data_IF_307326050157
#
_entry.id   IF_307326050157
#
_cell.length_a   1.000
_cell.length_b   1.000
_cell.length_c   1.000
_cell.angle_alpha   90.00
_cell.angle_beta   90.00
_cell.angle_gamma   90.00
#
_symmetry.space_group_name_H-M   'P 1'
#
loop_
_entity.id
_entity.type
_entity.pdbx_description
1 polymer ?
#
# COMPACT_ATOMS: atom_id res chain seq x y z
N UNK A 1 -11.22 13.56 -1.72
CA UNK A 1 -9.61 13.75 -2.24
C UNK A 1 -8.92 14.79 -1.47
N UNK A 2 -9.43 15.22 -1.22
CA UNK A 2 -8.76 17.17 -0.38
C UNK A 2 -8.24 16.29 1.08
N UNK A 3 -9.57 15.30 1.47
CA UNK A 3 -9.22 15.31 2.87
C UNK A 3 -7.51 14.09 3.28
N UNK A 4 -7.91 12.87 1.90
CA UNK A 4 -6.87 12.09 2.02
C UNK A 4 -5.51 12.49 1.63
N UNK A 5 -5.13 13.23 0.40
CA UNK A 5 -4.24 13.89 0.31
C UNK A 5 -3.61 15.06 1.49
N UNK A 6 -4.40 15.77 2.27
CA UNK A 6 -3.78 16.34 3.64
C UNK A 6 -3.67 14.75 4.75
N UNK A 7 -4.14 14.05 4.98
CA UNK A 7 -4.00 12.91 5.35
C UNK A 7 -3.02 12.30 5.48
N UNK A 8 -2.06 11.63 4.02
CA UNK A 8 -1.39 11.48 3.04
C UNK A 8 0.27 12.10 3.46
N UNK A 9 0.10 13.88 3.47
CA UNK A 9 0.89 14.52 3.78
C UNK A 9 1.02 14.48 4.64
N UNK A 10 0.49 14.86 5.87
CA UNK A 10 0.72 14.70 7.10
C UNK A 10 1.73 13.54 7.62
N UNK A 11 0.99 12.18 7.59
CA UNK A 11 1.80 11.12 6.89
C UNK A 11 3.21 11.29 6.78
N UNK A 12 3.30 11.66 5.64
CA UNK A 12 4.45 11.91 5.30
C UNK A 12 5.72 12.83 5.52
N UNK A 13 5.20 14.02 6.55
CA UNK A 13 5.74 14.80 6.89
C UNK A 13 6.44 14.33 8.23
N UNK A 14 5.66 13.70 9.39
CA UNK A 14 5.45 12.78 10.35
C UNK A 14 6.96 11.08 9.91
N UNK A 15 6.57 10.72 9.36
CA UNK A 15 7.52 9.73 8.85
C UNK A 15 9.47 10.25 8.42
N UNK A 16 8.89 11.12 7.80
CA UNK A 16 10.50 12.13 7.36
C UNK A 16 10.86 12.52 8.81
N UNK A 17 10.17 12.84 9.51
CA UNK A 17 10.66 13.38 10.44
C UNK A 17 11.20 12.20 11.86
N UNK A 18 10.69 11.53 11.40
CA UNK A 18 11.10 9.73 12.24
C UNK A 18 12.82 9.33 11.75
N UNK A 19 12.16 9.62 10.14
CA UNK A 19 13.63 9.72 9.55
C UNK A 19 14.69 9.67 9.29
N UNK A 20 14.38 11.35 9.70
CA UNK A 20 15.72 12.45 10.31
C UNK A 20 16.06 12.12 11.51
N UNK A 21 15.50 11.90 12.69
CA UNK A 21 15.71 11.58 14.06
C UNK A 21 17.41 10.77 14.07
N UNK A 22 17.71 10.06 13.26
CA UNK A 22 19.43 9.29 13.46
C UNK A 22 20.53 9.42 12.16
N UNK A 23 19.68 10.61 11.05
CA UNK A 23 20.35 10.55 10.45
C UNK A 23 20.50 11.94 10.01
N UNK A 24 21.62 12.64 11.01
CA UNK A 24 21.96 14.35 10.53
C UNK A 24 22.95 13.82 9.32
N UNK A 25 23.04 15.09 8.20
CA UNK A 25 23.55 15.18 7.34
C UNK A 25 23.66 14.18 6.30
N UNK A 26 22.80 12.75 6.15
CA UNK A 26 22.64 12.21 4.87
C UNK A 26 21.75 12.20 4.24
N UNK A 27 21.65 11.59 3.44
CA UNK A 27 20.33 11.74 2.47
C UNK A 27 19.22 11.06 2.54
N UNK A 28 18.15 11.13 2.41
CA UNK A 28 16.75 10.88 3.14
C UNK A 28 16.05 10.67 1.55
N UNK A 29 15.05 9.55 0.92
CA UNK A 29 14.74 9.14 -0.03
C UNK A 29 14.02 8.25 0.19
N UNK A 30 12.30 8.15 0.17
CA UNK A 30 11.62 7.77 0.50
C UNK A 30 10.49 7.91 -0.49
N UNK A 31 9.18 7.08 -0.81
CA UNK A 31 7.60 7.47 -1.51
C UNK A 31 6.79 7.06 -0.11
N UNK A 32 6.29 7.91 0.73
CA UNK A 32 5.22 8.16 1.69
C UNK A 32 3.78 7.72 0.70
N UNK A 33 3.80 7.60 -0.26
CA UNK A 33 2.28 7.13 -0.88
C UNK A 33 2.49 5.96 -1.46
N UNK A 34 3.41 5.08 -1.37
CA UNK A 34 3.89 3.68 -1.44
C UNK A 34 3.18 2.76 0.07
N UNK A 35 3.95 3.40 0.95
CA UNK A 35 3.75 3.00 2.27
C UNK A 35 2.52 3.28 3.21
N UNK A 36 1.79 4.57 2.81
CA UNK A 36 0.34 4.99 3.31
C UNK A 36 -0.69 4.06 2.46
N UNK A 37 -0.43 3.79 0.88
CA UNK A 37 -1.33 2.60 0.59
C UNK A 37 -1.18 1.27 0.77
N UNK A 38 -0.14 0.51 1.16
CA UNK A 38 0.32 -0.46 1.67
C UNK A 38 -0.38 -1.03 3.06
N UNK A 39 -0.18 0.57 3.62
CA UNK A 39 -0.78 0.31 5.39
C UNK A 39 -2.26 0.21 5.18
N UNK A 40 -2.82 0.83 4.26
CA UNK A 40 -4.32 1.29 3.92
C UNK A 40 -4.95 -0.13 3.16
N UNK A 41 -4.28 -0.16 2.72
CA UNK A 41 -4.78 -2.24 2.32
C UNK A 41 -4.66 -2.76 3.81
N UNK A 42 -3.68 -2.58 4.60
CA UNK A 42 -3.90 -4.03 5.46
C UNK A 42 -5.16 -3.41 6.71
N UNK A 43 -4.83 -1.90 6.97
CA UNK A 43 -6.14 -1.48 7.44
C UNK A 43 -7.77 -1.70 6.57
N UNK A 44 -7.58 -2.25 5.60
CA UNK A 44 -8.96 -3.20 5.31
C UNK A 44 -9.46 -4.08 5.47
N UNK A 45 -8.23 -4.94 6.51
CA UNK A 45 -8.03 -6.48 7.14
C UNK A 45 -8.26 -5.92 8.49
N UNK A 46 -8.20 -5.09 8.64
CA UNK A 46 -7.97 -4.80 10.47
C UNK A 46 -9.10 -4.39 11.20
N UNK A 47 -9.53 -4.53 12.54
CA UNK A 47 -10.26 -4.14 13.37
C UNK A 47 -9.90 -4.20 14.57
N UNK A 48 -10.91 -3.08 15.46
CA UNK A 48 -10.95 -2.84 16.91
C UNK A 48 -9.77 -2.06 17.02
N UNK A 49 -8.51 -2.51 17.77
CA UNK A 49 -7.55 -1.41 18.51
C UNK A 49 -6.73 -1.52 17.04
N UNK A 50 -6.59 -2.54 16.37
CA UNK A 50 -5.63 -2.05 15.26
C UNK A 50 -5.94 -1.43 14.28
N UNK A 51 -7.05 -1.40 13.93
CA UNK A 51 -7.79 -0.39 12.77
C UNK A 51 -7.59 0.99 13.40
N UNK A 52 -7.95 1.34 14.44
CA UNK A 52 -7.62 2.40 15.08
C UNK A 52 -6.80 2.99 15.26
N UNK A 53 -5.29 2.61 15.23
CA UNK A 53 -4.03 2.38 15.58
C UNK A 53 -3.55 2.75 14.28
N UNK A 54 -3.63 2.21 12.94
CA UNK A 54 -3.57 2.49 11.96
C UNK A 54 -4.13 3.51 10.90
N UNK A 55 -5.66 3.97 11.25
CA UNK A 55 -6.12 4.96 10.89
C UNK A 55 -5.47 6.29 11.70
N UNK A 56 -5.34 6.08 12.83
CA UNK A 56 -4.28 7.06 13.45
C UNK A 56 -3.24 7.87 13.37
N UNK A 57 -2.56 6.66 12.90
CA UNK A 57 -0.70 6.94 12.33
C UNK A 57 -0.85 7.16 10.77
N UNK A 58 -1.92 7.07 10.01
CA UNK A 58 -2.18 7.19 8.36
C UNK A 58 -2.74 8.99 8.75
N UNK A 59 -3.53 9.64 9.80
CA UNK A 59 -4.11 10.22 10.18
C UNK A 59 -5.06 10.38 9.27
N UNK A 60 -5.50 9.50 8.98
CA UNK A 60 -7.64 9.20 8.38
C UNK A 60 -8.53 9.32 9.52
N UNK A 61 -9.70 10.13 9.02
CA UNK A 61 -10.70 10.28 9.76
C UNK A 61 -11.76 9.63 9.61
N UNK A 62 -11.66 8.84 8.44
CA UNK A 62 -12.48 7.59 7.98
C UNK A 62 -11.88 7.04 6.88
N UNK A 63 -11.92 5.34 7.34
CA UNK A 63 -11.69 4.10 6.41
C UNK A 63 -11.58 4.19 5.29
N UNK A 64 -13.39 3.74 5.09
CA UNK A 64 -14.05 3.53 3.95
C UNK A 64 -13.72 5.07 2.84
N UNK A 65 -14.02 6.15 3.14
CA UNK A 65 -13.67 7.50 2.70
C UNK A 65 -12.51 7.44 1.87
N UNK A 66 -11.37 6.72 2.87
CA UNK A 66 -10.20 6.70 2.48
C UNK A 66 -9.41 5.75 1.13
N UNK A 67 -10.49 4.46 1.47
CA UNK A 67 -10.56 3.48 0.44
C UNK A 67 -10.77 3.96 -1.05
N UNK A 68 -11.98 4.28 -0.92
CA UNK A 68 -12.18 5.24 -2.23
C UNK A 68 -11.15 6.26 -3.42
N UNK A 69 -11.09 6.69 -1.87
CA UNK A 69 -9.94 8.05 -2.36
C UNK A 69 -8.63 6.94 -3.29
N UNK A 70 -8.16 6.25 -2.76
CA UNK A 70 -7.21 5.17 -2.99
C UNK A 70 -7.66 5.24 -4.33
N UNK A 71 -8.57 4.60 -4.84
CA UNK A 71 -8.93 3.88 -5.87
C UNK A 71 -8.67 5.10 -6.89
N UNK A 72 -9.50 6.21 -6.89
CA UNK A 72 -9.39 7.34 -7.41
C UNK A 72 -7.81 7.67 -7.70
N UNK A 73 -7.10 7.93 -6.90
CA UNK A 73 -5.59 8.32 -6.79
C UNK A 73 -4.71 6.85 -7.37
N UNK A 74 -4.89 6.07 -7.46
CA UNK A 74 -4.06 5.26 -8.33
C UNK A 74 -4.95 4.91 -9.53
N UNK A 75 -5.68 5.48 -10.11
CA UNK A 75 -6.18 5.52 -11.06
C UNK A 75 -5.90 6.35 -11.93
N UNK A 76 -5.54 7.87 -11.49
CA UNK A 76 -5.02 8.89 -12.18
C UNK A 76 -3.34 8.82 -12.02
N UNK A 77 -2.87 8.04 -11.20
CA UNK A 77 -1.39 8.00 -11.03
C UNK A 77 -1.08 7.04 -12.19
N UNK A 78 -1.97 6.54 -12.53
CA UNK A 78 -1.54 5.04 -13.53
C UNK A 78 -1.98 5.32 -15.07
N UNK A 79 -2.59 7.00 -15.37
CA UNK A 79 -3.36 7.15 -15.93
C UNK A 79 -2.28 6.74 -17.54
N UNK A 80 -2.70 5.95 -18.49
CA UNK A 80 -1.83 5.52 -19.49
C UNK A 80 -1.72 7.04 -20.53
N UNK A 81 -2.93 8.45 -20.77
CA UNK A 81 -2.80 9.06 -21.86
C UNK A 81 -1.85 10.46 -21.10
N UNK A 82 -1.10 10.17 -20.33
CA UNK A 82 -0.10 11.40 -19.87
C UNK A 82 1.53 11.37 -20.26
N UNK A 83 1.89 12.29 -20.38
CA UNK A 83 3.14 13.04 -21.05
C UNK A 83 4.32 12.13 -20.46
N UNK A 84 4.10 11.51 -19.49
CA UNK A 84 4.88 10.78 -18.61
C UNK A 84 5.08 9.91 -17.94
N UNK A 85 6.15 9.04 -17.61
CA UNK A 85 6.36 7.72 -16.90
C UNK A 85 6.03 8.15 -15.49
N UNK A 86 4.69 7.14 -15.06
CA UNK A 86 4.55 7.61 -13.26
C UNK A 86 3.84 6.17 -13.36
N UNK A 87 4.55 5.48 -12.08
CA UNK A 87 3.42 4.19 -11.94
C UNK A 87 3.40 3.49 -10.67
N UNK A 88 2.41 3.26 -10.43
CA UNK A 88 1.99 2.51 -9.18
C UNK A 88 1.45 1.29 -8.98
N UNK A 89 1.65 0.22 -7.94
CA UNK A 89 1.54 -1.13 -8.25
C UNK A 89 1.59 -1.77 -6.70
N UNK A 90 0.20 -2.36 -6.90
CA UNK A 90 0.02 -3.07 -5.24
C UNK A 90 -0.43 -4.52 -5.45
N UNK A 91 -0.14 -5.36 -4.79
CA UNK A 91 -0.28 -7.15 -4.95
C UNK A 91 -0.50 -7.40 -3.28
N UNK A 92 -1.56 -8.51 -3.35
CA UNK A 92 -1.56 -9.62 -2.64
C UNK A 92 -1.41 -10.81 -2.48
N UNK A 93 0.00 -11.21 -1.52
CA UNK A 93 0.71 -12.61 -1.61
C UNK A 93 0.19 -13.18 -0.60
N UNK A 94 -0.30 -14.56 -0.52
CA UNK A 94 -1.07 -15.35 0.15
C UNK A 94 -0.80 -16.76 -0.08
N UNK A 95 -0.52 -17.84 1.14
CA UNK A 95 -0.03 -18.77 1.39
C UNK A 95 -1.48 -19.58 1.19
N UNK A 96 -0.87 -20.36 -0.21
CA UNK A 96 -1.76 -21.31 -0.85
C UNK A 96 -3.37 -22.11 -0.06
N UNK A 97 -2.65 -22.61 1.26
CA UNK A 97 -2.87 -23.48 2.15
C UNK A 97 -3.90 -22.27 3.14
N UNK A 98 -3.97 -21.18 3.04
CA UNK A 98 -4.84 -20.42 3.96
C UNK A 98 -5.77 -19.70 2.99
N UNK A 99 -7.08 -19.99 4.14
CA UNK A 99 -8.18 -19.28 3.45
C UNK A 99 -8.69 -18.01 3.85
N UNK A 100 -8.62 -16.81 2.62
CA UNK A 100 -9.01 -15.31 2.81
C UNK A 100 -10.11 -15.03 3.16
N UNK A 101 -11.11 -13.93 3.68
CA UNK A 101 -12.47 -13.79 3.37
C UNK A 101 -12.57 -13.04 2.15
N UNK A 102 -13.26 -14.35 1.58
CA UNK A 102 -13.86 -13.20 -0.32
C UNK A 102 -14.07 -11.71 -0.14
N UNK A 103 -14.82 -11.40 0.70
CA UNK A 103 -15.09 -9.32 0.66
C UNK A 103 -13.73 -8.54 0.89
N UNK A 104 -12.78 -9.23 1.73
CA UNK A 104 -11.54 -8.21 1.70
C UNK A 104 -10.27 -8.56 0.27
N UNK A 105 -10.61 -9.98 -0.21
CA UNK A 105 -10.28 -10.24 -1.68
C UNK A 105 -10.93 -8.65 -2.35
N UNK A 106 -11.92 -9.07 -2.69
CA UNK A 106 -12.75 -8.17 -3.37
C UNK A 106 -12.87 -6.71 -3.17
N UNK A 107 -12.74 -5.94 -1.73
CA UNK A 107 -12.39 -5.14 -1.73
C UNK A 107 -11.28 -4.56 -1.69
N UNK A 108 -10.10 -5.06 -1.76
CA UNK A 108 -8.80 -5.18 -1.84
C UNK A 108 -8.10 -4.73 -3.44
N UNK A 109 -9.30 -5.46 -4.47
CA UNK A 109 -9.22 -5.84 -5.73
C UNK A 109 -9.59 -4.53 -6.42
N UNK A 110 -11.03 -4.21 -5.78
CA UNK A 110 -11.76 -2.38 -5.66
C UNK A 110 -10.97 -1.16 -5.82
N UNK A 111 -10.21 -1.44 -5.11
CA UNK A 111 -10.29 0.04 -3.84
C UNK A 111 -8.25 -0.01 -4.74
N UNK A 112 -7.92 -0.79 -4.84
CA UNK A 112 -6.29 -0.74 -4.46
C UNK A 112 -5.58 -1.30 -6.00
N UNK A 113 -6.61 -2.08 -6.60
CA UNK A 113 -5.93 -2.32 -7.37
C UNK A 113 -5.05 -3.97 -7.58
N UNK A 114 -5.36 -4.40 -6.26
CA UNK A 114 -4.45 -5.22 -5.76
C UNK A 114 -5.23 -6.87 -5.95
N UNK A 115 -4.77 -7.86 -6.74
CA UNK A 115 -4.92 -8.72 -6.64
C UNK A 115 -4.41 -9.73 -5.87
N UNK A 116 -4.89 -11.19 -5.36
CA UNK A 116 -4.20 -12.09 -4.87
C UNK A 116 -3.55 -13.14 -5.07
N UNK A 117 -2.67 -13.10 -5.00
CA UNK A 117 -1.89 -14.10 -6.14
C UNK A 117 -1.93 -15.18 -4.87
N UNK A 118 -1.91 -16.28 -4.75
CA UNK A 118 -1.18 -17.29 -4.29
C UNK A 118 -0.07 -17.90 -4.21
N UNK A 119 0.86 -18.42 -3.29
CA UNK A 119 2.08 -18.46 -2.87
C UNK A 119 2.39 -20.00 -2.05
N UNK A 120 3.42 -20.57 -2.28
CA UNK A 120 3.81 -21.34 -1.44
C UNK A 120 4.77 -21.22 -0.64
N UNK A 121 4.49 -20.32 0.29
CA UNK A 121 5.73 -20.21 1.64
C UNK A 121 5.92 -21.11 2.53
N UNK A 122 4.90 -21.88 2.95
CA UNK A 122 5.52 -23.04 3.72
C UNK A 122 6.12 -24.09 3.00
N UNK A 123 6.11 -24.18 1.76
CA UNK A 123 7.47 -25.59 1.23
C UNK A 123 8.23 -24.90 0.36
N UNK A 124 7.83 -24.07 -0.44
CA UNK A 124 8.85 -23.02 -1.18
C UNK A 124 9.35 -21.93 -0.96
N UNK A 125 9.28 -21.34 -0.37
CA UNK A 125 9.81 -19.59 0.35
C UNK A 125 10.54 -19.20 -0.44
N UNK A 126 11.79 -19.44 -0.54
CA UNK A 126 12.94 -19.22 -1.75
C UNK A 126 12.08 -18.68 -3.06
N UNK A 127 11.18 -19.85 -3.46
CA UNK A 127 10.80 -19.52 -4.32
C UNK A 127 9.84 -18.33 -4.89
N UNK A 128 8.58 -18.33 -3.98
CA UNK A 128 8.30 -17.41 -3.34
C UNK A 128 8.59 -16.31 -2.87
N UNK A 129 9.90 -16.19 -2.68
CA UNK A 129 10.91 -14.96 -2.22
C UNK A 129 11.00 -14.37 -3.89
N UNK A 130 11.74 -15.09 -4.62
CA UNK A 130 12.35 -14.53 -5.75
C UNK A 130 11.16 -14.34 -6.99
N UNK A 131 9.29 -14.74 -7.21
CA UNK A 131 8.53 -14.08 -7.75
C UNK A 131 8.25 -13.11 -7.17
N UNK A 132 8.14 -12.68 -5.85
CA UNK A 132 7.67 -11.57 -5.75
C UNK A 132 8.89 -10.21 -5.64
N UNK A 133 10.02 -10.37 -5.72
CA UNK A 133 10.87 -9.69 -6.27
C UNK A 133 10.91 -9.67 -7.46
N UNK A 134 10.65 -10.28 -8.54
CA UNK A 134 10.87 -10.27 -10.37
C UNK A 134 9.60 -9.29 -10.29
N UNK A 135 8.40 -9.63 -9.63
CA UNK A 135 7.11 -8.79 -9.60
C UNK A 135 7.46 -7.32 -9.63
N UNK A 136 8.13 -7.49 -8.36
CA UNK A 136 8.44 -5.60 -8.02
C UNK A 136 9.56 -5.64 -9.14
N UNK A 137 10.72 -6.06 -9.47
CA UNK A 137 11.33 -5.37 -10.34
C UNK A 137 10.65 -4.74 -11.90
N UNK A 138 9.88 -6.07 -12.37
CA UNK A 138 9.16 -5.41 -13.47
C UNK A 138 7.94 -4.40 -13.00
N UNK A 139 7.99 -3.70 -12.04
CA UNK A 139 7.05 -2.34 -11.83
C UNK A 139 7.44 -1.74 -11.94
N UNK A 140 9.17 -1.68 -11.43
CA UNK A 140 10.03 -0.55 -11.13
C UNK A 140 11.26 -0.53 -12.39
N UNK A 141 10.71 -1.46 -13.70
CA UNK A 141 11.56 -1.17 -14.61
C UNK A 141 12.87 -2.00 -14.68
#
# INVERSE_FOLDING_TARGET
MESLCAANSTFAVDLLRKLCEKKSGQNVFFSPFSISSALSMVLLGSRGSTEAQISKVLSLNNAQDAHNGYQSLLSEINDPNTKYILRTANRLYGEKTFEFLPSFIESSQKSYHAGLEQMDFLHAWEDSRKQINGWVEERTE
#
